data_IF_896583442229
#
_entry.id   IF_896583442229
#
_cell.length_a   1.000
_cell.length_b   1.000
_cell.length_c   1.000
_cell.angle_alpha   90.00
_cell.angle_beta   90.00
_cell.angle_gamma   90.00
#
_symmetry.space_group_name_H-M   'P 1'
#
loop_
_entity.id
_entity.type
_entity.pdbx_description
1 polymer ?
#
# COMPACT_ATOMS: atom_id res chain seq x y z
N UNK A 1 -11.47 2.15 -8.00
CA UNK A 1 -10.38 0.79 -8.64
C UNK A 1 -8.92 0.62 -8.09
N UNK A 2 -8.62 -0.14 -7.60
CA UNK A 2 -7.08 -0.06 -6.81
C UNK A 2 -6.43 0.18 -8.18
N UNK A 3 -5.23 0.87 -7.79
CA UNK A 3 -4.24 0.86 -8.86
C UNK A 3 -2.57 0.36 -8.29
N UNK A 4 -1.96 -0.37 -9.46
CA UNK A 4 -0.41 -0.34 -9.13
C UNK A 4 0.48 1.08 -8.92
N UNK A 5 1.66 0.77 -7.38
CA UNK A 5 2.26 1.83 -7.38
C UNK A 5 3.50 1.52 -7.82
N UNK A 6 3.77 0.00 -7.25
CA UNK A 6 5.39 -0.70 -7.70
C UNK A 6 5.33 -1.94 -7.59
N UNK A 7 6.07 -3.12 -8.14
CA UNK A 7 6.52 -4.03 -7.05
C UNK A 7 8.21 -3.95 -6.75
N UNK A 8 8.39 -4.36 -5.60
CA UNK A 8 9.77 -4.24 -4.98
C UNK A 8 9.81 -5.32 -4.11
N UNK A 9 11.09 -6.17 -4.08
CA UNK A 9 11.41 -7.22 -3.14
C UNK A 9 10.09 -7.97 -3.19
N UNK A 10 9.41 -8.58 -4.14
CA UNK A 10 8.53 -9.84 -4.22
C UNK A 10 7.15 -9.10 -3.55
N UNK A 11 7.23 -7.99 -3.15
CA UNK A 11 5.89 -6.95 -2.35
C UNK A 11 5.38 -6.12 -3.46
N UNK A 12 3.81 -6.98 -4.22
CA UNK A 12 3.77 -5.88 -4.74
C UNK A 12 2.73 -4.76 -3.57
N UNK A 13 2.73 -3.36 -4.53
CA UNK A 13 2.24 -2.24 -3.60
C UNK A 13 0.79 -1.39 -4.73
N UNK A 14 -0.47 -1.79 -3.81
CA UNK A 14 -1.52 -1.38 -4.73
C UNK A 14 -2.17 -0.43 -3.60
N UNK A 15 -2.40 0.69 -4.68
CA UNK A 15 -4.06 2.01 -3.57
C UNK A 15 -5.05 2.03 -4.09
N UNK A 16 -5.95 2.25 -3.45
CA UNK A 16 -7.09 3.38 -3.71
C UNK A 16 -6.71 4.48 -3.13
N UNK A 17 -7.96 5.73 -3.63
CA UNK A 17 -8.05 7.20 -2.45
C UNK A 17 -7.94 6.49 -1.05
N UNK A 18 -8.40 5.37 -0.59
CA UNK A 18 -8.58 5.54 1.27
C UNK A 18 -7.20 4.67 1.39
N UNK A 19 -7.17 3.54 0.61
CA UNK A 19 -5.69 2.45 1.75
C UNK A 19 -4.96 2.33 0.39
N UNK A 20 -4.09 1.83 1.19
CA UNK A 20 -2.72 1.14 0.54
C UNK A 20 -2.20 -0.76 0.68
N UNK A 21 -2.61 -1.47 -0.03
CA UNK A 21 -2.30 -3.04 0.25
C UNK A 21 -0.56 -3.27 0.22
N UNK A 22 -0.09 -4.10 0.86
CA UNK A 22 1.23 -4.72 0.41
C UNK A 22 0.87 -6.35 0.43
N UNK A 23 1.24 -6.71 -0.64
CA UNK A 23 0.99 -8.25 -0.62
C UNK A 23 2.25 -9.16 -1.19
N UNK A 24 2.36 -9.93 -0.26
CA UNK A 24 3.70 -10.84 -0.70
C UNK A 24 3.62 -11.78 -1.60
N UNK A 25 4.04 -11.65 -3.13
CA UNK A 25 4.09 -12.37 -4.08
C UNK A 25 4.16 -13.92 -3.79
N UNK A 26 4.93 -13.75 -2.67
CA UNK A 26 5.63 -15.53 -2.49
C UNK A 26 4.41 -16.07 -1.65
N UNK A 27 3.86 -15.52 -1.02
CA UNK A 27 3.72 -16.35 0.70
C UNK A 27 2.27 -15.77 0.08
N UNK A 28 1.33 -14.89 -0.60
CA UNK A 28 -0.01 -14.43 -0.74
C UNK A 28 -0.48 -14.22 0.62
N UNK A 29 0.24 -13.15 1.59
CA UNK A 29 0.36 -12.64 2.55
C UNK A 29 0.08 -11.63 2.47
N UNK A 30 -1.08 -10.61 2.94
CA UNK A 30 -1.10 -9.33 2.75
C UNK A 30 -1.65 -8.60 3.75
N UNK A 31 -0.87 -7.06 3.96
CA UNK A 31 -2.04 -6.56 5.14
C UNK A 31 -2.46 -4.83 4.25
N UNK A 32 -3.30 -4.10 4.36
CA UNK A 32 -4.33 -3.20 3.77
C UNK A 32 -4.48 -2.28 5.25
N UNK A 33 -3.67 -1.50 4.88
CA UNK A 33 -3.83 0.08 5.77
C UNK A 33 -4.40 1.34 4.94
N UNK A 34 -5.32 1.78 5.96
CA UNK A 34 -5.59 3.42 6.17
C UNK A 34 -4.49 4.00 5.45
N UNK A 35 -4.82 5.16 4.85
CA UNK A 35 -3.55 6.65 4.60
C UNK A 35 -2.78 6.56 6.10
N UNK A 36 -3.67 6.59 7.08
CA UNK A 36 -3.07 6.83 8.11
C UNK A 36 -2.59 5.95 9.20
N UNK A 37 -2.16 4.26 8.38
CA UNK A 37 -1.46 3.33 8.97
C UNK A 37 -2.40 2.59 9.75
N UNK A 38 -3.68 2.88 10.04
CA UNK A 38 -4.88 1.60 10.67
C UNK A 38 -4.76 0.80 9.98
N UNK A 39 -4.71 -0.59 10.67
CA UNK A 39 -4.77 -2.27 10.16
C UNK A 39 -6.12 -2.04 9.61
N UNK A 40 -6.65 -2.60 8.41
CA UNK A 40 -8.10 -2.74 8.01
C UNK A 40 -7.97 -4.05 8.31
N UNK A 41 -7.13 -4.68 7.45
CA UNK A 41 -6.85 -6.55 7.71
C UNK A 41 -4.94 -6.65 7.40
N UNK A 42 -5.10 -7.84 8.40
CA UNK A 42 -3.69 -8.42 8.20
C UNK A 42 -3.57 -10.20 8.24
N UNK A 43 -2.99 -10.59 7.24
CA UNK A 43 -2.33 -11.88 7.92
C UNK A 43 -0.71 -12.47 8.11
N UNK A 44 -0.36 -11.39 8.38
CA UNK A 44 0.94 -11.09 8.58
C UNK A 44 1.31 -11.30 10.37
N UNK A 45 2.49 -11.65 10.82
CA UNK A 45 2.79 -11.44 12.07
C UNK A 45 2.80 -9.77 12.55
N UNK A 46 2.55 -9.69 14.20
CA UNK A 46 3.21 -8.16 14.37
C UNK A 46 4.37 -7.20 14.13
N UNK A 47 5.23 -8.04 13.95
CA UNK A 47 6.61 -7.47 13.46
C UNK A 47 6.82 -7.35 11.96
N UNK A 48 6.19 -7.63 10.67
CA UNK A 48 6.07 -7.20 9.41
C UNK A 48 5.16 -6.61 9.06
N UNK A 49 3.88 -6.60 10.11
CA UNK A 49 2.89 -5.57 10.24
C UNK A 49 3.67 -3.74 10.88
N UNK A 50 4.43 -3.87 11.72
CA UNK A 50 5.23 -2.66 12.35
C UNK A 50 5.62 -2.31 10.94
N UNK A 51 6.80 -3.01 10.55
CA UNK A 51 7.42 -2.88 9.13
C UNK A 51 6.70 -2.25 8.49
N UNK A 52 5.97 -2.90 7.93
CA UNK A 52 4.74 -1.76 6.60
C UNK A 52 4.17 -0.55 6.88
N UNK A 53 3.82 -0.34 8.16
CA UNK A 53 2.74 0.35 8.85
C UNK A 53 4.20 2.06 8.70
N UNK A 54 5.62 1.28 9.22
CA UNK A 54 6.30 2.07 9.15
C UNK A 54 7.05 2.89 7.30
N UNK A 55 6.90 1.64 6.69
CA UNK A 55 7.02 2.17 5.26
C UNK A 55 6.50 2.61 4.37
N UNK A 56 4.89 2.22 4.57
CA UNK A 56 3.70 3.39 4.38
C UNK A 56 4.01 4.68 4.20
N UNK A 57 4.92 4.88 5.53
CA UNK A 57 5.20 6.21 6.15
C UNK A 57 5.79 7.26 5.21
N UNK A 58 6.90 6.30 4.76
CA UNK A 58 7.83 6.73 3.94
C UNK A 58 7.67 6.77 2.60
N UNK A 59 6.86 6.14 2.13
CA UNK A 59 5.90 6.10 0.52
C UNK A 59 5.04 7.02 0.20
N UNK A 60 4.34 7.26 1.10
CA UNK A 60 2.98 8.08 1.00
C UNK A 60 2.64 9.11 0.61
N UNK A 61 3.82 10.20 0.86
CA UNK A 61 4.13 11.64 -0.52
C UNK A 61 4.20 10.67 -1.64
N UNK A 62 4.76 9.98 -2.63
CA UNK A 62 4.81 9.07 -3.37
C UNK A 62 3.23 9.04 -4.18
N UNK A 63 2.73 7.71 -3.01
CA UNK A 63 1.49 7.62 -3.44
C UNK A 63 0.05 8.64 -3.76
N UNK A 64 0.43 9.58 -3.02
CA UNK A 64 -0.20 11.03 -3.18
C UNK A 64 -0.46 11.27 -4.27
N UNK A 65 1.27 11.87 -4.90
CA UNK A 65 1.94 12.18 -6.28
C UNK A 65 0.77 11.23 -7.32
N UNK A 66 0.68 9.56 -7.38
CA UNK A 66 0.25 8.72 -8.41
C UNK A 66 -0.98 9.29 -8.37
N UNK A 67 -1.95 9.14 -7.13
CA UNK A 67 -3.31 9.77 -7.13
C UNK A 67 -3.76 11.04 -7.71
N UNK A 68 -2.96 12.08 -7.79
CA UNK A 68 -2.96 13.26 -8.04
C UNK A 68 -2.83 13.00 -9.58
N UNK A 69 -1.87 12.57 -10.18
CA UNK A 69 -1.79 12.19 -11.76
C UNK A 69 -2.97 11.34 -12.58
N UNK A 70 -3.36 10.38 -12.11
CA UNK A 70 -4.14 9.57 -11.98
C UNK A 70 -5.57 10.39 -12.14
N UNK A 71 -5.68 11.33 -10.96
CA UNK A 71 -7.29 12.25 -11.28
C UNK A 71 -7.47 13.32 -12.57
N UNK A 72 -5.75 13.49 -12.92
CA UNK A 72 -5.83 14.61 -13.71
C UNK A 72 -6.28 13.47 -15.01
N UNK A 73 -5.26 12.57 -15.51
CA UNK A 73 -5.69 11.52 -16.42
C UNK A 73 -7.52 11.04 -16.92
N UNK A 74 -8.01 11.17 -15.24
CA UNK A 74 -9.97 11.02 -15.62
C UNK A 74 -10.53 11.96 -15.44
N UNK A 75 -10.23 13.20 -15.91
CA UNK A 75 -10.51 14.72 -15.78
C UNK A 75 -10.82 15.18 -17.18
#
# INVERSE_FOLDING_TARGET
MRKEFCEKDGILITYTDSDVCFEDCKTAESILLKNDGEIIHSNFDSEKNEYFKKYLKQIYPSITSFRNLDALETA
#
